data_IF_769440354409
#
_entry.id   IF_769440354409
#
_cell.length_a   1.000
_cell.length_b   1.000
_cell.length_c   1.000
_cell.angle_alpha   90.00
_cell.angle_beta   90.00
_cell.angle_gamma   90.00
#
_symmetry.space_group_name_H-M   'P 1'
#
loop_
_entity.id
_entity.type
_entity.pdbx_description
1 polymer ?
#
# COMPACT_ATOMS: atom_id res chain seq x y z
N UNK A 1 7.22 23.16 -12.94
CA UNK A 1 5.92 22.42 -13.39
C UNK A 1 5.26 23.85 -13.78
N UNK A 2 4.51 23.99 -14.36
CA UNK A 2 3.83 25.19 -15.00
C UNK A 2 2.61 24.31 -15.38
N UNK A 3 2.97 23.23 -15.89
CA UNK A 3 1.51 22.05 -17.31
C UNK A 3 0.68 21.71 -15.52
N UNK A 4 1.49 20.95 -14.77
CA UNK A 4 0.58 20.39 -13.76
C UNK A 4 0.20 21.29 -12.96
N UNK A 5 0.18 22.33 -12.28
CA UNK A 5 -0.57 23.01 -11.70
C UNK A 5 -1.98 23.21 -12.55
N UNK A 6 -1.97 23.88 -13.69
CA UNK A 6 -2.83 23.99 -14.63
C UNK A 6 -3.97 23.20 -14.80
N UNK A 7 -3.59 21.91 -14.77
CA UNK A 7 -3.79 20.66 -15.00
C UNK A 7 -4.84 19.96 -13.72
N UNK A 8 -4.30 20.75 -12.36
CA UNK A 8 -4.50 20.57 -11.16
C UNK A 8 -5.98 21.28 -11.34
N UNK A 9 -5.72 22.35 -11.57
CA UNK A 9 -6.92 23.86 -11.61
C UNK A 9 -7.66 23.72 -12.25
N UNK A 10 -7.57 23.30 -13.60
CA UNK A 10 -8.23 22.53 -14.67
C UNK A 10 -9.34 21.64 -14.17
N UNK A 11 -9.19 20.46 -13.80
CA UNK A 11 -9.22 19.52 -12.73
C UNK A 11 -10.07 19.53 -11.18
N UNK A 12 -10.34 20.47 -11.08
CA UNK A 12 -11.09 21.12 -9.45
C UNK A 12 -9.85 20.04 -8.55
N UNK A 13 -8.88 19.95 -8.58
CA UNK A 13 -8.49 19.38 -7.29
C UNK A 13 -7.39 20.68 -6.81
N UNK A 14 -7.57 20.30 -5.35
CA UNK A 14 -6.83 21.21 -4.24
C UNK A 14 -5.52 20.76 -4.37
N UNK A 15 -4.31 21.35 -4.35
CA UNK A 15 -3.23 21.31 -4.50
C UNK A 15 -3.03 20.47 -2.98
N UNK A 16 -3.60 20.84 -2.13
CA UNK A 16 -3.06 20.32 -0.22
C UNK A 16 -4.54 19.70 -0.03
N UNK A 17 -4.43 18.23 0.33
CA UNK A 17 -5.77 17.75 0.69
C UNK A 17 -5.92 17.97 2.54
N UNK A 18 -7.03 17.25 2.94
CA UNK A 18 -7.60 17.84 4.12
C UNK A 18 -6.25 17.00 5.29
N UNK A 19 -5.52 16.60 5.31
CA UNK A 19 -4.08 16.20 5.76
C UNK A 19 -3.27 16.84 6.20
N UNK A 20 -2.76 18.00 4.64
CA UNK A 20 -1.83 18.83 5.19
C UNK A 20 -1.11 18.05 3.71
N UNK A 21 -1.37 17.06 3.07
CA UNK A 21 -0.38 16.45 2.21
C UNK A 21 -0.38 17.22 1.11
N UNK A 22 0.75 17.78 0.30
CA UNK A 22 0.63 18.49 -0.97
C UNK A 22 0.81 17.30 -2.43
N UNK A 23 -0.03 17.86 -3.33
CA UNK A 23 -0.72 16.86 -4.88
C UNK A 23 0.79 17.63 -5.37
N UNK A 24 1.56 17.06 -5.72
CA UNK A 24 2.55 17.27 -6.78
C UNK A 24 2.66 15.81 -7.88
N UNK A 25 4.05 16.14 -8.77
CA UNK A 25 3.92 15.03 -10.15
C UNK A 25 4.54 13.46 -9.53
N UNK A 26 5.16 13.75 -8.13
CA UNK A 26 5.35 12.31 -7.48
C UNK A 26 3.99 11.79 -6.66
N UNK A 27 3.30 12.56 -6.52
CA UNK A 27 1.93 11.96 -6.23
C UNK A 27 1.09 10.46 -7.63
N UNK A 28 1.37 11.06 -8.44
CA UNK A 28 0.73 10.07 -9.73
C UNK A 28 1.65 8.98 -9.06
N UNK A 29 3.18 9.05 -8.98
CA UNK A 29 3.91 7.37 -8.38
C UNK A 29 3.12 6.95 -7.46
N UNK A 30 3.08 7.71 -6.35
CA UNK A 30 1.90 6.92 -5.22
C UNK A 30 0.92 6.26 -5.78
N UNK A 31 -0.30 7.33 -6.67
CA UNK A 31 -1.21 6.60 -7.37
C UNK A 31 -1.21 5.32 -7.49
N UNK A 32 -0.23 5.34 -8.83
CA UNK A 32 0.13 3.87 -9.36
C UNK A 32 0.81 3.12 -8.85
N UNK A 33 1.39 3.00 -7.56
CA UNK A 33 1.70 2.00 -6.59
C UNK A 33 0.52 1.50 -5.70
N UNK A 34 0.02 2.28 -5.90
CA UNK A 34 -1.48 1.90 -4.52
C UNK A 34 -2.28 0.94 -5.32
N UNK A 35 -2.38 1.53 -6.55
CA UNK A 35 -3.40 0.78 -7.72
C UNK A 35 -3.27 -0.65 -7.94
N UNK A 36 -1.56 -0.68 -8.00
CA UNK A 36 -1.00 -2.36 -8.07
C UNK A 36 -1.06 -2.95 -6.71
N UNK A 37 -0.80 -2.01 -5.93
CA UNK A 37 -1.05 -3.01 -4.59
C UNK A 37 -2.72 -3.62 -4.23
N UNK A 38 -3.62 -2.47 -4.65
CA UNK A 38 -5.22 -2.61 -4.63
C UNK A 38 -5.75 -4.04 -5.29
N UNK A 39 -4.67 -3.74 -6.80
CA UNK A 39 -5.50 -5.20 -7.77
C UNK A 39 -4.59 -6.41 -7.46
N UNK A 40 -3.59 -6.87 -6.00
CA UNK A 40 -2.63 -7.72 -5.26
C UNK A 40 -1.48 -8.35 -6.28
N UNK A 41 -1.39 -6.93 -7.03
CA UNK A 41 -0.10 -7.68 -8.21
C UNK A 41 0.98 -7.89 -7.19
N UNK A 42 2.08 -8.84 -8.17
CA UNK A 42 3.20 -9.29 -6.77
C UNK A 42 3.98 -8.17 -6.41
N UNK A 43 4.59 -8.49 -5.55
CA UNK A 43 5.66 -7.47 -4.59
C UNK A 43 7.27 -7.49 -5.89
N UNK A 44 7.18 -8.63 -6.22
CA UNK A 44 7.87 -9.05 -8.04
C UNK A 44 7.84 -8.65 -9.19
N UNK A 45 6.61 -8.33 -9.35
CA UNK A 45 5.92 -7.23 -10.47
C UNK A 45 5.79 -6.22 -10.36
N UNK A 46 5.60 -5.64 -9.12
CA UNK A 46 5.10 -3.96 -8.55
C UNK A 46 6.47 -3.59 -9.16
N UNK A 47 7.15 -3.74 -8.50
CA UNK A 47 8.87 -2.91 -8.81
C UNK A 47 9.52 -3.36 -10.70
N UNK A 48 9.25 -4.26 -11.22
CA UNK A 48 9.06 -4.21 -12.45
C UNK A 48 8.48 -3.18 -13.53
N UNK A 49 6.93 -3.17 -12.96
CA UNK A 49 6.00 -2.11 -13.74
C UNK A 49 6.56 -0.42 -13.24
N UNK A 50 7.04 -0.41 -11.92
CA UNK A 50 7.54 0.71 -11.87
C UNK A 50 8.35 0.98 -12.23
N UNK A 51 9.63 0.35 -12.46
CA UNK A 51 11.13 0.52 -13.11
C UNK A 51 11.66 0.82 -11.98
N UNK A 52 11.77 0.21 -10.72
CA UNK A 52 12.41 0.39 -9.59
C UNK A 52 13.34 -0.46 -9.62
N UNK A 53 14.39 -0.19 -9.50
CA UNK A 53 15.64 -1.14 -9.41
C UNK A 53 15.71 -2.03 -7.87
N UNK A 54 15.36 -0.72 -7.01
CA UNK A 54 15.46 -1.39 -5.65
C UNK A 54 14.16 -1.47 -5.00
N UNK A 55 13.64 -3.20 -4.73
CA UNK A 55 12.25 -3.53 -4.09
C UNK A 55 12.19 -2.68 -3.20
N UNK A 56 13.04 -2.21 -1.98
CA UNK A 56 12.49 -2.08 -0.88
C UNK A 56 11.47 -0.83 -0.80
N UNK A 57 12.07 -0.15 -2.10
CA UNK A 57 11.49 1.16 -2.14
C UNK A 57 10.01 0.97 -2.63
N UNK A 58 9.19 0.17 -3.13
CA UNK A 58 8.17 -0.47 -3.39
C UNK A 58 7.07 -0.53 -2.72
N UNK A 59 7.93 -1.31 -1.47
CA UNK A 59 7.48 -2.22 -0.29
C UNK A 59 6.85 -1.32 0.98
N UNK A 60 7.61 0.28 1.33
CA UNK A 60 7.62 0.94 2.02
C UNK A 60 6.83 2.22 2.10
N UNK A 61 7.41 2.73 0.77
CA UNK A 61 7.10 4.19 0.78
C UNK A 61 5.94 4.69 0.18
N UNK A 62 5.58 3.95 -0.76
CA UNK A 62 3.97 4.32 -1.60
C UNK A 62 3.04 3.36 -1.74
N UNK A 63 2.73 2.46 -0.27
CA UNK A 63 1.95 1.80 -0.40
C UNK A 63 0.84 2.54 0.91
N UNK A 64 -0.35 3.41 0.19
CA UNK A 64 -1.18 3.52 1.14
C UNK A 64 -1.91 2.49 2.09
N UNK A 65 -1.59 2.15 3.79
CA UNK A 65 -2.01 0.97 3.93
C UNK A 65 -3.63 0.51 4.39
N UNK A 66 -4.32 2.17 4.41
CA UNK A 66 -5.48 2.33 4.38
C UNK A 66 -6.59 1.36 3.26
N UNK A 67 -5.77 1.51 1.59
CA UNK A 67 -6.37 1.13 0.75
C UNK A 67 -6.66 -0.79 0.63
N UNK A 68 -5.16 -1.27 1.52
CA UNK A 68 -5.46 -2.50 1.16
C UNK A 68 -6.21 -3.20 1.40
N UNK A 69 -6.48 -4.51 1.00
CA UNK A 69 -8.41 -5.08 1.27
C UNK A 69 -7.60 -6.15 2.08
N UNK A 70 -6.96 -5.67 3.84
CA UNK A 70 -6.59 -6.79 4.56
C UNK A 70 -7.09 -7.55 5.50
N UNK A 71 -8.58 -7.00 5.23
CA UNK A 71 -10.07 -8.63 6.00
C UNK A 71 -9.94 -9.15 4.79
N UNK A 72 -10.31 -8.83 3.75
CA UNK A 72 -10.60 -9.55 2.86
C UNK A 72 -9.19 -10.95 2.03
N UNK A 73 -7.95 -10.61 2.53
CA UNK A 73 -6.94 -11.72 2.59
C UNK A 73 -6.88 -12.26 3.78
N UNK A 74 -6.69 -11.99 4.96
CA UNK A 74 -7.60 -12.51 6.13
C UNK A 74 -8.31 -13.91 6.12
N UNK A 75 -9.72 -13.71 5.46
CA UNK A 75 -10.12 -14.64 5.08
C UNK A 75 -9.89 -15.86 4.42
N UNK A 76 -9.15 -15.37 3.61
CA UNK A 76 -8.90 -16.44 3.03
C UNK A 76 -7.50 -17.57 3.56
N UNK A 77 -7.25 -17.00 4.89
CA UNK A 77 -6.40 -17.94 5.30
C UNK A 77 -6.67 -19.66 6.10
N UNK A 78 -6.00 -20.38 5.95
CA UNK A 78 -6.26 -21.25 6.40
C UNK A 78 -6.91 -21.28 8.11
N UNK A 79 -7.88 -22.11 8.82
CA UNK A 79 -7.67 -21.75 9.73
C UNK A 79 -7.05 -23.35 10.56
N UNK A 80 -6.02 -22.97 11.24
CA UNK A 80 -5.15 -24.11 12.10
C UNK A 80 -5.54 -24.53 13.66
N UNK A 81 -5.76 -25.76 13.56
CA UNK A 81 -6.52 -26.34 14.93
C UNK A 81 -5.21 -26.12 16.16
N UNK A 82 -6.04 -25.16 17.00
CA UNK A 82 -5.49 -24.75 18.40
C UNK A 82 -4.76 -25.98 18.87
N UNK A 83 -3.69 -25.97 18.70
CA UNK A 83 -2.84 -26.87 19.93
C UNK A 83 -3.10 -26.75 20.84
N UNK A 84 -3.81 -27.18 21.73
CA UNK A 84 -3.86 -26.99 23.43
C UNK A 84 -2.98 -27.12 24.01
N UNK A 85 -1.63 -27.03 23.74
CA UNK A 85 -0.42 -27.57 24.13
C UNK A 85 -0.50 -27.45 25.83
N UNK A 86 -1.04 -28.34 26.55
CA UNK A 86 -1.28 -28.83 28.21
C UNK A 86 -0.15 -28.54 28.58
N UNK A 87 0.59 -27.11 29.13
CA UNK A 87 1.94 -27.20 29.96
C UNK A 87 1.78 -28.06 30.96
N UNK A 88 2.37 -29.06 31.08
CA UNK A 88 2.16 -29.75 32.56
C UNK A 88 2.58 -28.58 33.78
N UNK A 89 1.81 -29.35 34.83
CA UNK A 89 1.80 -28.43 35.88
C UNK A 89 3.41 -28.28 36.72
N UNK A 90 3.48 -26.99 36.59
CA UNK A 90 4.96 -26.96 37.51
C UNK A 90 4.59 -26.93 39.09
N UNK A 91 4.68 -28.23 39.46
CA UNK A 91 4.67 -28.41 41.03
C UNK A 91 5.93 -28.16 41.35
N UNK A 92 6.06 -27.21 42.34
CA UNK A 92 6.76 -27.11 43.48
C UNK A 92 6.02 -26.19 44.80
#
# INVERSE_FOLDING_TARGET
>A
MKAFTADLRLSKIEPIDQAGRRVDFHSLRMTFSTMLAANRVSQREAPALMRRRDPRLTANVYTDERVLPLAAVLRGCPTFPTQTHRHPNRSR
#
